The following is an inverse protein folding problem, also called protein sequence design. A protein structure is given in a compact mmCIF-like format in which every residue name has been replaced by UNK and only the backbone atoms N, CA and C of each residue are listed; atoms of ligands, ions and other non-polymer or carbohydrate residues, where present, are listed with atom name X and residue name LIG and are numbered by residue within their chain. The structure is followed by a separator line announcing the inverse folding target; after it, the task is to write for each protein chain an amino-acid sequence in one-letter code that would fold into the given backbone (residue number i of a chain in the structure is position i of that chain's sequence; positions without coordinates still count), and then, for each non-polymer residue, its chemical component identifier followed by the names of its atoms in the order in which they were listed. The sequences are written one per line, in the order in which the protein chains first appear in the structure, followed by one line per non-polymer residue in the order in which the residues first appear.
data_IF_531850151407
#
_entry.id   IF_531850151407
#
_cell.length_a   1.000
_cell.length_b   1.000
_cell.length_c   1.000
_cell.angle_alpha   90.00
_cell.angle_beta   90.00
_cell.angle_gamma   90.00
#
_symmetry.space_group_name_H-M   'P 1'
#
loop_
_entity.id
_entity.type
_entity.pdbx_description
1 polymer ?
#
# COMPACT_ATOMS: atom_id res chain seq x y z
N UNK A 1 -11.54 -18.94 -6.42
CA UNK A 1 -10.77 -18.14 -7.02
C UNK A 1 -8.92 -17.89 -6.55
N UNK A 2 -7.91 -18.13 -7.25
CA UNK A 2 -6.85 -17.77 -7.29
C UNK A 2 -6.69 -16.22 -7.73
N UNK A 3 -7.29 -15.34 -7.02
CA UNK A 3 -6.92 -14.27 -6.79
C UNK A 3 -5.88 -13.64 -5.97
N UNK A 4 -5.13 -12.29 -6.74
CA UNK A 4 -4.32 -11.75 -5.26
C UNK A 4 -5.02 -10.41 -4.99
N UNK A 5 -4.91 -9.94 -4.18
CA UNK A 5 -5.36 -8.91 -3.49
C UNK A 5 -4.34 -8.22 -2.93
N UNK A 6 -4.47 -6.66 -3.41
CA UNK A 6 -4.29 -5.38 -3.13
C UNK A 6 -4.80 -4.84 -2.39
N UNK A 7 -4.02 -3.83 -1.63
CA UNK A 7 -4.64 -3.45 -0.32
C UNK A 7 -3.14 -2.03 -0.25
N UNK A 8 -3.77 -0.30 -0.02
CA UNK A 8 -3.30 0.19 0.73
C UNK A 8 -2.28 1.11 -0.56
N UNK A 9 -3.11 1.15 -1.66
CA UNK A 9 -2.66 1.71 -2.90
C UNK A 9 -1.56 0.76 -3.73
N UNK A 10 -1.81 -0.74 -3.42
CA UNK A 10 -0.69 -1.38 -4.39
C UNK A 10 0.19 -2.00 -2.93
N UNK A 11 0.33 -1.19 -1.82
CA UNK A 11 1.61 -0.97 -1.14
C UNK A 11 1.86 -2.74 -0.29
N UNK A 12 0.63 -3.15 -0.26
CA UNK A 12 0.52 -4.67 0.69
C UNK A 12 -0.11 -5.45 -0.60
N UNK A 13 0.48 -6.96 -0.86
CA UNK A 13 -0.51 -7.76 -1.86
C UNK A 13 -0.52 -9.49 -0.79
N UNK A 14 -1.43 -9.85 -0.89
CA UNK A 14 -1.93 -11.19 -0.79
C UNK A 14 -2.46 -12.25 -2.26
N UNK A 15 -1.51 -13.48 -2.09
CA UNK A 15 -1.87 -14.20 -2.86
C UNK A 15 -2.32 -15.12 -2.57
N UNK A 16 -3.44 -15.70 -1.87
CA UNK A 16 -4.50 -16.07 -1.91
C UNK A 16 -4.99 -16.17 -0.36
N UNK A 17 -6.41 -16.36 0.05
CA UNK A 17 -6.94 -16.40 1.38
C UNK A 17 -5.58 -17.06 2.31
N UNK A 18 -5.11 -17.54 2.27
CA UNK A 18 -4.41 -18.69 3.66
C UNK A 18 -3.03 -17.62 3.63
N UNK A 19 -2.51 -17.07 2.25
CA UNK A 19 -1.17 -16.54 2.19
C UNK A 19 -1.28 -15.19 3.09
N UNK A 20 0.26 -14.80 3.93
CA UNK A 20 0.13 -13.65 4.74
C UNK A 20 -0.02 -12.67 3.75
N UNK A 21 0.38 -10.89 4.21
CA UNK A 21 0.09 -9.42 3.75
C UNK A 21 1.92 -9.72 2.87
N UNK A 22 1.82 -9.19 2.16
CA UNK A 22 3.81 -9.02 1.90
C UNK A 22 3.40 -8.12 1.09
N UNK A 23 5.00 -6.70 1.45
CA UNK A 23 5.22 -5.42 1.06
C UNK A 23 5.53 -6.22 -0.45
N UNK A 24 4.59 -5.38 -1.53
CA UNK A 24 4.62 -4.93 -2.83
C UNK A 24 6.06 -4.66 -3.33
N UNK A 25 6.23 -3.76 -2.52
CA UNK A 25 7.39 -2.96 -2.99
C UNK A 25 8.40 -2.87 -1.71
N UNK A 26 9.29 -3.56 -1.47
CA UNK A 26 10.23 -3.92 0.03
C UNK A 26 10.93 -2.68 -0.05
N UNK A 27 11.37 -1.80 -1.03
CA UNK A 27 12.24 -0.77 -1.01
C UNK A 27 11.30 0.95 -0.62
N UNK A 28 9.66 0.52 -0.99
CA UNK A 28 8.77 1.19 -0.15
C UNK A 28 8.50 1.18 1.21
N UNK A 29 8.24 -0.56 1.07
CA UNK A 29 7.95 -0.46 2.52
C UNK A 29 9.39 -0.27 3.80
N UNK A 30 10.69 -0.11 3.49
CA UNK A 30 11.55 0.94 3.67
C UNK A 30 11.60 1.81 4.21
N UNK A 31 10.49 2.45 3.21
CA UNK A 31 11.21 3.77 3.49
C UNK A 31 9.93 4.58 3.80
N UNK A 32 8.53 3.50 3.78
CA UNK A 32 7.47 4.06 4.91
C UNK A 32 7.63 3.25 5.98
N UNK A 33 8.27 2.65 6.68
CA UNK A 33 8.68 2.14 8.28
C UNK A 33 9.39 3.15 8.58
N UNK A 34 9.94 4.13 7.80
CA UNK A 34 10.78 5.39 8.67
C UNK A 34 9.66 6.64 8.23
N UNK A 35 8.39 6.68 7.73
CA UNK A 35 7.54 7.67 7.64
C UNK A 35 7.44 8.43 8.56
N UNK A 36 8.71 9.45 8.60
CA UNK A 36 8.81 10.82 9.52
C UNK A 36 7.81 11.90 8.32
N UNK A 37 7.37 11.25 7.28
CA UNK A 37 6.60 11.74 6.24
C UNK A 37 4.69 11.69 6.98
N UNK A 38 4.43 11.00 7.66
CA UNK A 38 2.89 10.24 8.78
C UNK A 38 2.89 11.25 9.74
N UNK A 39 4.10 12.04 10.45
CA UNK A 39 4.24 12.83 11.35
C UNK A 39 3.32 13.63 11.24
N UNK A 40 3.84 14.42 9.83
CA UNK A 40 3.88 15.95 9.22
C UNK A 40 1.71 16.16 8.82
N UNK A 41 1.84 14.57 8.17
CA UNK A 41 0.84 14.74 7.28
C UNK A 41 -0.43 14.23 8.41
N UNK A 42 -0.55 13.69 9.48
CA UNK A 42 -1.47 13.32 10.71
C UNK A 42 -1.69 14.94 10.86
N UNK A 43 -0.80 15.54 11.77
CA UNK A 43 -1.08 16.73 12.62
C UNK A 43 -1.47 17.20 11.64
N UNK A 44 -1.21 17.75 10.74
CA UNK A 44 -2.17 18.08 9.16
C UNK A 44 -3.94 18.09 9.21
N UNK A 45 -3.90 16.69 9.07
CA UNK A 45 -5.39 15.96 9.45
C UNK A 45 -6.24 16.49 10.24
N UNK A 46 -5.44 16.17 10.97
CA UNK A 46 -5.37 16.51 13.05
C UNK A 46 -6.53 18.18 12.84
N UNK A 47 -5.50 19.17 12.48
CA UNK A 47 -6.23 20.42 12.69
C UNK A 47 -7.34 20.55 11.76
N UNK A 48 -7.36 19.71 10.50
CA UNK A 48 -8.72 20.00 9.90
C UNK A 48 -9.79 18.87 10.44
N UNK A 49 -9.59 17.80 11.30
CA UNK A 49 -10.53 17.19 12.04
C UNK A 49 -10.85 18.09 13.38
N UNK A 50 -10.47 18.58 13.84
CA UNK A 50 -10.95 19.29 15.22
C UNK A 50 -11.70 20.07 14.39
N UNK A 51 -11.83 20.92 13.40
CA UNK A 51 -12.42 22.06 12.75
C UNK A 51 -13.99 20.93 11.88
N UNK A 52 -14.00 20.05 11.69
CA UNK A 52 -15.24 19.32 10.82
C UNK A 52 -15.81 18.24 12.03
N UNK A 53 -16.98 19.03 12.44
CA UNK A 53 -17.42 17.76 13.29
C UNK A 53 -17.95 16.48 12.33
N UNK A 54 -17.93 15.37 12.84
CA UNK A 54 -18.38 14.13 11.91
C UNK A 54 -16.96 13.81 11.05
N UNK A 55 -16.33 14.35 10.79
CA UNK A 55 -14.71 13.96 10.52
C UNK A 55 -13.96 13.16 11.49
N UNK A 56 -13.46 12.14 10.55
CA UNK A 56 -12.29 11.38 11.30
C UNK A 56 -10.87 11.08 10.37
N UNK A 57 -9.85 10.80 10.73
CA UNK A 57 -8.47 10.29 10.42
C UNK A 57 -8.50 8.84 10.62
N UNK A 58 -8.31 7.52 9.43
CA UNK A 58 -7.81 6.57 9.35
C UNK A 58 -6.49 6.51 9.11
N UNK A 59 -5.28 5.66 10.28
CA UNK A 59 -4.58 5.75 10.12
C UNK A 59 -3.58 4.28 9.51
N UNK A 60 -3.97 4.37 8.55
CA UNK A 60 -3.24 2.76 8.10
C UNK A 60 -2.11 2.62 8.19
N UNK A 61 -1.24 1.26 8.24
CA UNK A 61 0.22 0.52 7.67
C UNK A 61 1.26 2.22 7.38
N UNK A 62 0.78 1.85 6.06
CA UNK A 62 1.19 2.70 4.99
C UNK A 62 0.36 3.99 4.25
N UNK A 63 -0.62 4.26 4.63
CA UNK A 63 -1.39 4.96 3.77
C UNK A 63 -2.35 5.65 5.46
N UNK A 64 -2.56 7.50 5.04
CA UNK A 64 -3.09 8.02 5.97
C UNK A 64 -4.37 8.44 5.35
N UNK A 65 -5.70 8.20 5.69
CA UNK A 65 -6.72 8.35 5.03
C UNK A 65 -7.67 9.76 6.01
N UNK A 66 -7.96 10.97 5.54
CA UNK A 66 -9.22 11.63 6.20
C UNK A 66 -10.27 11.76 5.41
N UNK A 67 -11.81 11.46 6.54
CA UNK A 67 -12.86 11.00 5.72
C UNK A 67 -13.79 12.21 6.43
N UNK A 68 -14.56 13.27 5.41
CA UNK A 68 -15.53 14.09 6.19
C UNK A 68 -16.64 13.62 5.56
N UNK A 69 -17.20 12.59 5.63
CA UNK A 69 -18.25 11.64 5.32
C UNK A 69 -19.57 11.93 6.14
N UNK A 70 -19.33 12.47 7.14
CA UNK A 70 -20.26 12.60 8.21
C UNK A 70 -20.40 14.25 8.93
N UNK A 71 -20.49 15.08 7.87
CA UNK A 71 -19.85 16.39 8.14
C UNK A 71 -21.03 17.06 7.35
N UNK A 72 -21.15 18.33 7.45
CA UNK A 72 -22.02 19.29 6.65
C UNK A 72 -20.85 19.00 5.41
N UNK A 73 -22.06 19.26 4.04
CA UNK A 73 -21.42 18.33 2.98
C UNK A 73 -20.97 19.79 2.14
N UNK A 74 -21.16 20.95 2.13
CA UNK A 74 -20.69 22.40 1.87
C UNK A 74 -19.61 23.09 2.50
N UNK A 75 -19.86 22.59 4.00
CA UNK A 75 -18.58 22.57 4.78
C UNK A 75 -17.21 21.89 4.59
N UNK A 76 -17.29 20.39 4.67
CA UNK A 76 -16.52 19.53 4.65
C UNK A 76 -15.64 19.31 3.19
N UNK A 77 -16.82 19.69 2.15
CA UNK A 77 -16.33 19.76 0.84
C UNK A 77 -15.19 21.03 0.44
N UNK A 78 -15.33 22.04 1.70
CA UNK A 78 -14.83 23.81 1.38
C UNK A 78 -13.20 23.02 2.26
N UNK A 79 -13.53 22.58 3.24
CA UNK A 79 -12.40 22.38 3.93
C UNK A 79 -11.67 21.29 3.55
N UNK A 80 -12.08 20.33 2.48
CA UNK A 80 -11.06 19.40 2.09
C UNK A 80 -10.20 19.82 0.82
N UNK A 81 -10.79 20.79 0.24
CA UNK A 81 -10.52 21.67 -0.48
C UNK A 81 -9.50 22.25 -0.30
N UNK A 82 -8.94 22.96 0.88
CA UNK A 82 -8.05 23.63 1.26
C UNK A 82 -6.87 22.47 2.33
N UNK A 83 -7.38 21.49 2.82
CA UNK A 83 -6.59 20.52 3.35
C UNK A 83 -5.57 19.79 1.16
N UNK A 84 -6.28 19.55 0.61
CA UNK A 84 -5.58 19.00 -0.43
C UNK A 84 -4.56 20.05 -0.72
N UNK A 85 -4.99 21.71 -0.95
CA UNK A 85 -3.78 22.42 -1.47
C UNK A 85 -3.04 22.34 -0.34
N UNK A 86 -2.87 22.30 0.82
CA UNK A 86 -1.87 22.28 1.73
C UNK A 86 -0.99 20.91 1.36
N UNK A 87 -1.82 19.68 1.35
CA UNK A 87 -1.03 18.53 0.93
C UNK A 87 -0.31 18.38 0.09
N UNK A 88 -0.62 19.37 -1.26
CA UNK A 88 -0.18 19.34 -2.18
C UNK A 88 1.08 20.19 -2.75
N UNK A 89 0.98 21.02 -1.37
CA UNK A 89 2.00 21.89 -0.89
C UNK A 89 2.97 21.10 -0.35
N UNK A 90 2.67 20.14 0.43
CA UNK A 90 3.74 19.50 1.32
C UNK A 90 4.18 18.45 0.32
N UNK A 91 3.93 17.88 -0.61
CA UNK A 91 4.34 17.06 -1.47
C UNK A 91 5.71 17.03 -2.36
N UNK A 92 5.26 18.81 -2.26
CA UNK A 92 7.10 19.37 -3.02
C UNK A 92 8.13 19.14 -1.51
N UNK A 93 8.27 19.29 -0.49
CA UNK A 93 9.03 18.77 0.53
C UNK A 93 8.89 17.53 0.68
N UNK A 94 7.60 16.24 1.13
CA UNK A 94 7.93 15.26 1.60
C UNK A 94 7.36 13.93 0.40
N UNK A 95 7.85 13.31 0.75
CA UNK A 95 7.46 12.11 -0.71
C UNK A 95 6.25 11.48 -0.26
N UNK A 96 5.39 12.18 -0.44
CA UNK A 96 3.70 11.89 -0.30
C UNK A 96 2.94 11.84 -1.72
N UNK A 97 2.59 10.59 -2.08
CA UNK A 97 0.67 10.97 -3.11
C UNK A 97 -0.21 10.87 -2.48
N UNK A 98 -0.88 12.14 -2.84
CA UNK A 98 -2.10 12.69 -2.12
C UNK A 98 -2.99 12.59 -3.38
N UNK A 99 -4.23 11.72 -3.22
CA UNK A 99 -5.32 11.34 -3.78
C UNK A 99 -6.82 11.68 -2.96
N UNK A 100 -7.49 12.28 -4.09
CA UNK A 100 -9.00 12.72 -3.62
C UNK A 100 -9.80 11.49 -4.02
N UNK A 101 -10.81 11.40 -2.94
CA UNK A 101 -11.50 10.88 -3.57
C UNK A 101 -12.97 11.50 -3.34
N UNK A 102 -14.28 10.71 -3.26
CA UNK A 102 -15.37 11.73 -3.01
C UNK A 102 -15.72 12.07 -1.73
N UNK A 103 -15.25 11.03 -0.58
CA UNK A 103 -15.57 12.25 0.78
C UNK A 103 -14.21 12.05 1.13
N UNK A 104 -13.11 11.43 0.98
CA UNK A 104 -11.92 11.27 1.55
C UNK A 104 -10.80 12.06 1.11
N UNK A 105 -9.79 12.66 1.44
CA UNK A 105 -8.46 12.56 1.04
C UNK A 105 -7.44 11.55 1.09
N UNK A 106 -6.53 11.00 0.50
CA UNK A 106 -6.13 9.40 0.95
C UNK A 106 -4.74 10.21 0.81
N UNK A 107 -3.57 9.96 1.46
CA UNK A 107 -1.74 9.93 1.44
C UNK A 107 -1.27 9.08 1.87
N UNK A 108 -0.70 8.41 0.89
CA UNK A 108 0.52 7.44 0.84
C UNK A 108 2.27 7.37 0.48
N UNK A 109 2.88 7.11 0.54
CA UNK A 109 4.38 6.95 -0.02
C UNK A 109 4.61 7.47 -1.34
N UNK A 110 4.98 8.86 -2.27
CA UNK A 110 5.02 8.70 -3.93
C UNK A 110 5.67 7.33 -4.29
N UNK A 111 6.01 5.97 -3.72
CA UNK A 111 6.53 5.32 -4.93
C UNK A 111 5.37 3.79 -4.59
N UNK A 112 3.83 4.42 -4.03
CA UNK A 112 3.02 3.63 -4.15
C UNK A 112 3.01 3.22 -5.89
N UNK A 113 2.85 1.53 -5.91
CA UNK A 113 2.46 0.87 -7.23
C UNK A 113 1.19 1.61 -8.15
N UNK A 114 1.23 2.05 -9.16
CA UNK A 114 0.51 2.14 -9.89
C UNK A 114 -0.24 0.72 -10.56
N UNK A 115 -1.59 0.57 -11.46
CA UNK A 115 -1.88 -0.48 -11.56
C UNK A 115 -1.09 -1.49 -12.54
N UNK A 116 -0.53 -0.89 -13.64
CA UNK A 116 0.67 -1.53 -14.68
C UNK A 116 1.92 -1.92 -13.61
N UNK A 117 2.19 -0.80 -12.96
CA UNK A 117 3.28 -1.41 -11.95
C UNK A 117 3.16 -2.85 -11.07
N UNK A 118 2.38 -2.56 -10.27
CA UNK A 118 1.31 -3.86 -9.54
C UNK A 118 1.29 -4.60 -10.47
N UNK A 119 1.01 -4.57 -11.36
CA UNK A 119 0.45 -6.23 -12.58
C UNK A 119 2.00 -6.54 -12.76
N UNK A 120 3.10 -5.84 -13.21
CA UNK A 120 4.39 -6.33 -13.35
C UNK A 120 5.11 -6.87 -12.01
N UNK A 121 4.98 -6.51 -11.03
CA UNK A 121 5.49 -7.05 -9.91
C UNK A 121 4.85 -8.38 -9.67
N UNK A 122 3.44 -8.54 -10.17
CA UNK A 122 3.03 -9.97 -9.83
C UNK A 122 3.62 -10.87 -10.87
N UNK A 123 3.52 -10.54 -12.06
CA UNK A 123 4.32 -11.72 -12.81
C UNK A 123 5.33 -11.84 -12.61
N UNK A 124 6.54 -10.98 -12.03
CA UNK A 124 7.60 -11.57 -11.52
C UNK A 124 7.35 -12.40 -10.50
N UNK A 125 6.95 -11.55 -9.49
CA UNK A 125 6.96 -12.65 -8.16
C UNK A 125 6.35 -14.15 -8.55
N UNK A 126 5.24 -14.17 -9.76
CA UNK A 126 4.24 -15.48 -9.97
C UNK A 126 5.97 -16.63 -10.88
N UNK A 127 6.30 -15.53 -11.88
CA UNK A 127 7.82 -16.78 -12.48
C UNK A 127 8.33 -16.78 -11.54
N UNK A 128 8.81 -16.25 -10.79
CA UNK A 128 10.21 -16.73 -9.39
C UNK A 128 9.49 -17.73 -8.64
N UNK A 129 8.26 -18.08 -8.56
CA UNK A 129 7.49 -19.09 -7.52
C UNK A 129 7.66 -20.27 -8.25
N UNK A 130 7.21 -19.63 -9.66
CA UNK A 130 7.23 -21.11 -10.70
C UNK A 130 8.50 -21.50 -10.66
N UNK A 131 9.18 -20.92 -10.65
CA UNK A 131 11.02 -21.28 -10.88
C UNK A 131 11.01 -22.06 -9.79
N UNK A 132 11.58 -21.58 -8.56
CA UNK A 132 11.82 -22.30 -7.61
C UNK A 132 10.78 -23.25 -7.02
N UNK A 133 9.49 -23.96 -7.49
CA UNK A 133 8.73 -24.87 -7.48
C UNK A 133 9.65 -25.90 -8.29
N UNK A 134 9.82 -25.57 -9.68
CA UNK A 134 10.79 -26.62 -10.57
C UNK A 134 11.64 -26.92 -9.92
N UNK A 135 12.21 -26.00 -9.75
CA UNK A 135 13.93 -26.55 -8.77
C UNK A 135 13.72 -27.34 -8.08
N UNK A 136 13.21 -27.12 -7.06
CA UNK A 136 12.52 -28.02 -5.76
C UNK A 136 12.80 -29.19 -6.01
N UNK A 137 11.40 -29.60 -7.46
CA UNK A 137 10.99 -30.62 -8.12
C UNK A 137 12.52 -31.60 -8.55
N UNK A 138 13.16 -30.52 -9.34
CA UNK A 138 14.06 -31.26 -9.70
C UNK A 138 15.07 -31.98 -8.86
N UNK A 139 15.39 -31.15 -7.70
CA UNK A 139 16.56 -31.63 -7.01
C UNK A 139 15.70 -32.95 -6.08
N UNK A 140 14.32 -32.60 -5.75
CA UNK A 140 13.33 -34.19 -5.26
C UNK A 140 13.90 -35.00 -6.09
N UNK A 141 13.58 -35.11 -7.20
CA UNK A 141 13.74 -36.49 -8.04
C UNK A 141 15.18 -36.63 -8.64
N UNK A 142 16.14 -35.57 -8.08
CA UNK A 142 17.63 -36.17 -8.28
C UNK A 142 17.87 -36.80 -6.62
N UNK A 143 17.71 -36.56 -5.79
CA UNK A 143 18.03 -36.79 -4.30
C UNK A 143 17.42 -38.46 -4.19
N UNK A 144 16.54 -38.24 -5.01
CA UNK A 144 15.09 -39.92 -4.99
C UNK A 144 16.22 -40.81 -6.05
N UNK A 145 16.36 -40.21 -7.16
CA UNK A 145 17.48 -41.37 -7.97
C UNK A 145 18.43 -41.97 -6.81
N UNK A 146 19.18 -41.04 -6.59
CA UNK A 146 20.60 -41.62 -5.49
C UNK A 146 20.33 -42.23 -4.58
N UNK A 147 19.32 -42.22 -3.93
CA UNK A 147 18.82 -43.02 -3.11
C UNK A 147 18.08 -44.39 -3.51
N UNK A 148 18.08 -44.83 -4.41
CA UNK A 148 17.46 -45.44 -5.64
C UNK A 148 19.10 -46.76 -6.09
N UNK A 149 19.72 -45.86 -6.06
CA UNK A 149 21.46 -46.91 -6.65
C UNK A 149 22.43 -46.20 -5.66
N UNK A 150 22.10 -46.77 -4.27
CA UNK A 150 23.51 -46.87 -3.45
C UNK A 150 24.99 -47.76 -4.24
N UNK A 151 25.95 -47.30 -4.42
CA UNK A 151 26.60 -48.09 -4.75
C UNK A 151 27.40 -49.14 -3.30
#
# INVERSE_FOLDING_TARGET
PRCVLAAEHGLRLKWGAESPWVDAAPQVAAAAQHAAWKGDVLRLMEHYAERTPGSYIDDKETTVTWYHVDSDAGHGSWLAKQLLVQLQEASTRLPILVSRGDRCIDVCHQLAPTCPTLAEICLAQMHQALRARHAKATRARARSRELQDPE
#
